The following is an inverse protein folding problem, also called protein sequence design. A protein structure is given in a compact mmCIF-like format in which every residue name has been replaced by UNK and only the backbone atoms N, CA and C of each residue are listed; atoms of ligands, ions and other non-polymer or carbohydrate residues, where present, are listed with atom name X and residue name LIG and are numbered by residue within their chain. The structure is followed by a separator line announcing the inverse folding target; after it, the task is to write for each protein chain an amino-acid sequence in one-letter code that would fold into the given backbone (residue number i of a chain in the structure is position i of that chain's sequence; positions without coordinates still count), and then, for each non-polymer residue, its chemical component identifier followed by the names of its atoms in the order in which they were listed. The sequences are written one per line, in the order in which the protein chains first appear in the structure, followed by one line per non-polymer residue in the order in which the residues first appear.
data_IF_249822616140
#
_entry.id   IF_249822616140
#
_cell.length_a   1.000
_cell.length_b   1.000
_cell.length_c   1.000
_cell.angle_alpha   90.00
_cell.angle_beta   90.00
_cell.angle_gamma   90.00
#
_symmetry.space_group_name_H-M   'P 1'
#
loop_
_entity.id
_entity.type
_entity.pdbx_description
1 polymer ?
#
# COMPACT_ATOMS: atom_id res chain seq x y z
N UNK A 1 37.11 20.90 8.74
CA UNK A 1 37.17 20.00 10.10
C UNK A 1 35.87 19.08 9.73
N UNK A 2 34.74 20.28 10.22
CA UNK A 2 33.38 19.81 10.19
C UNK A 2 33.17 18.97 8.76
N UNK A 3 33.02 19.49 7.71
CA UNK A 3 33.02 18.78 6.63
C UNK A 3 33.52 17.69 6.00
N UNK A 4 34.41 17.23 6.94
CA UNK A 4 35.80 15.99 6.75
C UNK A 4 35.71 15.57 7.67
N UNK A 5 34.67 15.32 8.90
CA UNK A 5 34.21 14.72 9.94
C UNK A 5 32.46 14.12 9.29
N UNK A 6 31.98 15.48 8.75
CA UNK A 6 30.79 14.59 8.21
C UNK A 6 30.96 13.71 6.65
N UNK A 7 31.77 14.04 6.18
CA UNK A 7 32.56 13.00 4.99
C UNK A 7 32.86 11.44 5.50
N UNK A 8 33.69 12.08 6.64
CA UNK A 8 34.20 10.56 7.28
C UNK A 8 33.06 10.02 7.84
N UNK A 9 32.34 10.28 8.65
CA UNK A 9 30.74 9.77 9.41
C UNK A 9 29.32 9.21 8.27
N UNK A 10 29.50 9.96 7.16
CA UNK A 10 29.10 9.25 6.50
C UNK A 10 29.80 7.95 5.48
N UNK A 11 30.99 8.09 5.00
CA UNK A 11 31.89 6.97 4.65
C UNK A 11 31.43 6.05 5.64
N UNK A 12 31.49 6.34 6.66
CA UNK A 12 31.70 5.41 7.61
C UNK A 12 30.30 4.22 7.73
N UNK A 13 29.15 5.04 7.92
CA UNK A 13 28.09 4.67 7.92
C UNK A 13 27.37 4.07 6.45
N UNK A 14 28.34 4.26 5.42
CA UNK A 14 28.04 3.96 4.03
C UNK A 14 28.55 2.65 3.95
N UNK A 15 30.18 2.55 4.59
CA UNK A 15 30.21 1.03 4.80
C UNK A 15 30.26 0.36 5.57
N UNK A 16 29.29 0.70 6.84
CA UNK A 16 28.14 -0.04 8.17
C UNK A 16 27.28 -0.54 7.01
N UNK A 17 26.77 -0.23 6.12
CA UNK A 17 25.49 -0.93 5.13
C UNK A 17 26.05 -2.08 4.91
N UNK A 18 25.06 -3.32 4.66
CA UNK A 18 25.45 -4.53 4.02
C UNK A 18 25.09 -4.44 2.66
N UNK A 19 25.21 -3.24 1.94
CA UNK A 19 25.07 -2.59 0.38
C UNK A 19 24.96 -1.65 0.21
N UNK A 20 25.76 -1.36 -0.60
CA UNK A 20 26.09 0.21 -1.18
C UNK A 20 25.19 0.91 -2.34
N UNK A 21 24.17 1.37 -2.24
CA UNK A 21 23.76 1.91 -3.31
C UNK A 21 24.17 2.61 -4.45
N UNK A 22 23.84 2.03 -5.55
CA UNK A 22 24.11 2.76 -7.11
C UNK A 22 23.81 4.02 -6.69
N UNK A 23 24.76 5.12 -7.51
CA UNK A 23 24.47 6.53 -7.68
C UNK A 23 23.44 6.37 -8.73
N UNK A 24 23.74 6.09 -9.74
CA UNK A 24 22.57 5.89 -11.00
C UNK A 24 21.31 5.62 -10.42
N UNK A 25 21.12 4.41 -9.46
CA UNK A 25 19.71 4.35 -8.99
C UNK A 25 18.99 5.07 -8.02
N UNK A 26 19.86 5.94 -7.08
CA UNK A 26 19.33 7.41 -6.50
C UNK A 26 18.85 8.21 -7.40
N UNK A 27 19.60 8.41 -8.60
CA UNK A 27 19.34 9.34 -9.57
C UNK A 27 17.89 9.02 -10.22
N UNK A 28 17.69 7.43 -10.48
CA UNK A 28 16.90 7.53 -11.37
C UNK A 28 15.45 7.70 -10.25
N UNK A 29 15.60 7.19 -8.84
CA UNK A 29 14.54 7.35 -7.91
C UNK A 29 13.97 8.83 -7.82
N UNK A 30 14.60 9.80 -7.89
CA UNK A 30 14.83 11.26 -7.82
C UNK A 30 13.82 11.98 -8.91
N UNK A 31 13.83 10.98 -10.42
CA UNK A 31 13.76 11.08 -11.71
C UNK A 31 11.99 10.45 -11.17
N UNK A 32 11.55 9.65 -10.87
CA UNK A 32 10.55 8.83 -10.92
C UNK A 32 8.99 9.52 -9.75
N UNK A 33 10.15 10.13 -9.07
CA UNK A 33 9.40 10.84 -7.57
C UNK A 33 9.05 11.98 -8.67
N UNK A 34 9.21 12.64 -9.19
CA UNK A 34 9.50 14.45 -9.92
C UNK A 34 8.67 13.98 -11.27
N UNK A 35 8.23 12.81 -11.82
CA UNK A 35 7.16 12.32 -12.77
C UNK A 35 5.58 12.11 -11.44
N UNK A 36 5.37 11.95 -10.49
CA UNK A 36 4.45 12.17 -10.03
C UNK A 36 4.11 10.89 -9.07
N UNK A 37 5.04 10.04 -8.74
CA UNK A 37 5.26 8.46 -8.34
C UNK A 37 5.38 8.21 -6.38
N UNK A 38 4.58 7.94 -5.57
CA UNK A 38 4.84 8.53 -4.32
C UNK A 38 5.75 7.57 -3.82
N UNK A 39 6.44 7.78 -2.97
CA UNK A 39 7.87 7.32 -2.25
C UNK A 39 7.41 5.62 -1.71
N UNK A 40 6.61 5.18 -1.21
CA UNK A 40 5.85 3.95 -1.10
C UNK A 40 5.45 3.00 -2.87
N UNK A 41 5.66 3.71 -3.55
CA UNK A 41 5.69 2.40 -4.71
C UNK A 41 7.52 2.61 -5.69
N UNK A 42 8.16 3.30 -5.29
CA UNK A 42 9.64 2.89 -5.73
C UNK A 42 10.12 1.45 -5.56
N UNK A 43 11.08 0.79 -6.33
CA UNK A 43 11.71 -0.04 -5.59
C UNK A 43 12.55 -0.10 -4.87
N UNK A 44 13.05 1.04 -4.86
CA UNK A 44 14.45 1.49 -4.10
C UNK A 44 14.24 2.37 -2.88
N UNK A 45 12.83 2.60 -2.23
CA UNK A 45 12.65 3.55 -1.12
C UNK A 45 13.83 3.52 0.17
N UNK A 46 14.27 1.94 0.61
CA UNK A 46 15.18 2.03 1.89
C UNK A 46 16.35 2.57 1.37
N UNK A 47 16.81 3.13 -0.31
CA UNK A 47 18.32 3.33 -0.80
C UNK A 47 18.15 4.82 -0.91
N UNK A 48 16.78 5.55 -1.14
CA UNK A 48 16.89 6.99 -1.22
C UNK A 48 16.68 7.00 0.57
N UNK A 49 16.18 6.75 0.95
CA UNK A 49 15.55 7.23 2.77
C UNK A 49 17.24 7.06 3.22
N UNK A 50 18.17 6.39 2.85
CA UNK A 50 19.65 6.10 4.05
C UNK A 50 20.38 6.69 2.74
N UNK A 51 20.43 7.40 1.80
CA UNK A 51 21.42 8.86 1.37
C UNK A 51 20.52 10.59 1.79
N UNK A 52 19.57 10.39 1.61
CA UNK A 52 18.49 11.47 1.63
C UNK A 52 18.61 11.92 2.81
N UNK A 53 18.22 11.32 4.25
CA UNK A 53 18.03 11.71 5.41
C UNK A 53 18.85 12.25 6.15
N UNK A 54 20.65 11.13 6.11
CA UNK A 54 21.61 12.16 6.67
C UNK A 54 22.02 13.50 6.03
N UNK A 55 21.52 13.26 4.82
CA UNK A 55 22.35 14.57 3.72
C UNK A 55 21.52 15.71 4.32
N UNK A 56 19.73 15.64 4.35
CA UNK A 56 19.05 16.67 4.61
C UNK A 56 19.04 17.02 6.39
N UNK A 57 19.77 15.91 7.49
CA UNK A 57 19.79 15.84 8.80
C UNK A 57 21.06 17.10 9.06
N UNK A 58 22.04 16.75 8.39
CA UNK A 58 23.40 17.50 8.07
C UNK A 58 22.95 19.10 7.73
N UNK A 59 22.46 19.05 6.54
CA UNK A 59 22.64 20.29 6.00
C UNK A 59 22.03 21.42 6.90
N UNK A 60 20.48 20.83 7.71
CA UNK A 60 19.74 21.66 8.34
C UNK A 60 20.42 21.91 9.73
N UNK A 61 20.75 20.91 10.25
CA UNK A 61 21.76 21.08 11.41
C UNK A 61 23.14 22.12 11.54
N UNK A 62 24.13 21.74 10.08
CA UNK A 62 25.24 22.74 9.86
C UNK A 62 24.69 24.08 9.75
N UNK A 63 23.90 24.02 9.28
CA UNK A 63 23.46 25.55 8.95
C UNK A 63 22.58 26.17 10.55
N UNK A 64 21.84 25.81 10.78
CA UNK A 64 21.57 26.12 12.51
C UNK A 64 22.53 26.65 13.29
N UNK A 65 24.32 25.54 13.51
CA UNK A 65 24.85 25.82 14.55
C UNK A 65 26.13 27.09 13.98
N UNK A 66 26.14 27.45 12.05
CA UNK A 66 26.04 28.44 11.62
C UNK A 66 25.40 29.69 11.74
N UNK A 67 24.49 29.63 12.96
CA UNK A 67 23.59 30.46 12.97
C UNK A 67 22.74 31.07 11.87
N UNK A 68 22.69 30.41 10.55
CA UNK A 68 21.75 30.44 9.41
C UNK A 68 20.04 29.96 9.33
N UNK A 69 19.74 30.27 10.87
CA UNK A 69 18.19 29.84 10.88
C UNK A 69 17.37 29.39 9.82
N UNK A 70 17.16 30.55 8.93
CA UNK A 70 16.08 30.71 8.59
C UNK A 70 16.46 29.66 6.79
N UNK A 71 17.69 29.60 6.58
CA UNK A 71 18.51 28.48 5.91
C UNK A 71 18.20 26.76 6.31
N UNK A 72 18.59 27.02 7.86
CA UNK A 72 18.01 25.25 8.65
C UNK A 72 17.28 25.37 8.23
N UNK A 73 16.28 25.45 8.61
CA UNK A 73 14.70 26.12 8.79
C UNK A 73 14.15 25.41 6.92
N UNK A 74 14.21 26.00 6.28
CA UNK A 74 14.44 26.00 4.66
C UNK A 74 14.28 24.83 4.39
N UNK A 75 15.78 24.19 4.74
CA UNK A 75 16.10 22.58 4.32
C UNK A 75 15.12 21.30 4.84
N UNK A 76 15.17 21.97 6.26
CA UNK A 76 14.02 20.97 6.82
C UNK A 76 12.76 21.14 6.24
N UNK A 77 12.24 21.77 5.95
CA UNK A 77 10.64 22.57 5.69
C UNK A 77 10.66 22.33 4.35
N UNK A 78 11.54 21.65 3.06
CA UNK A 78 11.60 21.75 2.23
C UNK A 78 11.21 20.03 1.84
N UNK A 79 12.29 19.34 3.01
CA UNK A 79 11.99 18.21 3.00
C UNK A 79 10.70 17.63 3.56
N UNK A 80 10.29 18.43 4.37
CA UNK A 80 8.94 17.76 4.84
C UNK A 80 7.68 18.19 4.02
N UNK A 81 7.79 19.62 3.33
CA UNK A 81 7.27 19.51 2.32
C UNK A 81 6.84 18.54 1.04
N UNK A 82 8.13 18.22 0.52
CA UNK A 82 7.97 16.92 -0.36
C UNK A 82 7.47 16.00 0.39
N UNK A 83 7.42 15.13 1.07
CA UNK A 83 6.76 14.31 2.07
C UNK A 83 5.66 14.44 1.93
N UNK A 84 5.12 15.90 2.71
CA UNK A 84 3.43 16.05 2.23
C UNK A 84 3.00 16.20 1.03
N UNK A 85 3.70 16.25 -0.22
CA UNK A 85 3.18 16.43 -1.57
C UNK A 85 3.43 15.27 -2.18
N UNK A 86 4.28 14.41 -1.83
CA UNK A 86 4.06 13.03 -2.58
C UNK A 86 3.29 11.89 -1.52
N UNK A 87 2.13 12.48 -0.61
CA UNK A 87 1.66 12.12 0.22
C UNK A 87 2.01 10.74 1.21
N UNK A 88 3.40 10.80 1.71
CA UNK A 88 4.37 9.52 2.55
C UNK A 88 4.00 10.68 4.05
N UNK A 89 3.87 11.89 4.36
CA UNK A 89 3.94 12.21 5.44
C UNK A 89 2.47 12.64 5.80
N UNK A 90 2.29 11.59 7.03
CA UNK A 90 1.25 11.93 7.72
C UNK A 90 0.89 13.14 9.08
N UNK A 91 -0.08 13.45 9.42
CA UNK A 91 -0.21 14.75 9.85
C UNK A 91 0.18 15.27 11.31
N UNK A 92 0.84 13.92 11.94
CA UNK A 92 2.03 13.91 13.13
C UNK A 92 3.50 14.80 12.65
N UNK A 93 3.73 14.40 11.39
CA UNK A 93 4.73 13.89 10.84
C UNK A 93 5.23 15.65 10.28
N UNK A 94 4.03 16.19 10.00
CA UNK A 94 3.83 17.41 9.30
C UNK A 94 3.67 18.47 10.12
N UNK A 95 2.75 17.90 11.11
CA UNK A 95 2.85 19.29 12.62
C UNK A 95 4.49 19.31 13.24
N UNK A 96 5.02 18.32 13.44
CA UNK A 96 6.10 18.20 14.40
C UNK A 96 7.00 18.96 13.28
N UNK A 97 7.04 18.73 12.07
CA UNK A 97 7.84 19.19 10.93
C UNK A 97 7.69 21.21 10.90
N UNK A 98 6.42 21.71 10.96
CA UNK A 98 6.09 22.95 10.90
C UNK A 98 6.86 23.41 11.99
N UNK A 99 6.04 22.61 13.44
CA UNK A 99 6.70 23.31 14.74
C UNK A 99 7.98 23.59 14.95
N UNK A 100 8.75 22.41 14.63
CA UNK A 100 10.37 22.68 14.77
C UNK A 100 10.67 23.71 13.23
N UNK A 101 10.22 23.78 12.43
CA UNK A 101 10.78 25.09 11.28
C UNK A 101 10.25 26.60 12.43
N UNK A 102 9.03 26.82 12.80
CA UNK A 102 8.88 27.92 13.29
C UNK A 102 10.04 27.88 14.83
N UNK A 103 9.92 27.47 15.68
CA UNK A 103 11.13 26.87 16.56
C UNK A 103 12.77 27.54 15.88
N UNK A 104 12.97 26.86 14.84
CA UNK A 104 14.10 26.98 14.71
C UNK A 104 14.62 28.30 14.06
N UNK A 105 13.22 29.15 13.60
CA UNK A 105 13.23 30.59 12.88
C UNK A 105 13.38 31.69 14.13
N UNK A 106 11.84 31.18 15.39
CA UNK A 106 12.45 31.72 16.49
C UNK A 106 13.48 31.70 16.73
N UNK A 107 13.89 30.74 17.19
CA UNK A 107 15.16 30.92 18.36
C UNK A 107 16.16 31.81 17.62
N UNK A 108 16.23 31.84 16.25
CA UNK A 108 17.54 32.90 15.57
C UNK A 108 16.77 34.74 16.03
N UNK A 109 15.52 34.58 16.18
CA UNK A 109 14.84 35.71 16.05
C UNK A 109 15.42 36.34 17.88
N UNK A 110 15.36 35.35 18.36
CA UNK A 110 15.23 35.47 20.14
C UNK A 110 17.10 36.17 19.93
N UNK A 111 18.15 35.05 19.63
CA UNK A 111 19.30 35.12 19.57
C UNK A 111 19.79 36.78 18.78
N UNK A 112 18.75 37.11 18.02
CA UNK A 112 19.20 38.52 17.27
C UNK A 112 18.94 39.53 18.24
N UNK A 113 17.63 39.50 19.44
CA UNK A 113 17.21 40.56 19.88
C UNK A 113 17.41 40.23 21.46
N UNK A 114 18.37 39.96 21.93
CA UNK A 114 19.72 39.07 22.87
C UNK A 114 19.07 38.51 24.13
N UNK A 115 17.67 37.57 23.84
CA UNK A 115 17.08 36.64 24.54
C UNK A 115 16.54 37.08 26.02
N UNK A 116 15.49 37.94 25.09
CA UNK A 116 14.77 38.42 26.67
C UNK A 116 14.19 37.59 27.54
N UNK A 117 13.21 37.56 28.43
CA UNK A 117 12.33 36.28 28.85
C UNK A 117 10.84 36.70 28.10
N UNK A 118 10.55 37.66 28.15
CA UNK A 118 9.08 38.20 27.37
C UNK A 118 9.13 37.74 25.45
N UNK A 119 10.74 37.28 25.12
CA UNK A 119 10.88 36.42 23.50
C UNK A 119 10.31 35.37 23.94
N UNK A 120 11.01 34.42 25.15
CA UNK A 120 11.15 32.95 24.85
C UNK A 120 9.23 32.52 25.28
N UNK A 121 9.23 33.86 26.20
CA UNK A 121 7.16 33.42 26.34
C UNK A 121 6.31 33.30 25.29
N UNK A 122 7.24 34.40 24.57
CA UNK A 122 5.90 34.64 23.14
C UNK A 122 6.17 33.64 22.21
N UNK A 123 7.65 33.07 21.96
CA UNK A 123 7.43 32.08 21.12
C UNK A 123 7.25 30.54 21.83
N UNK A 124 7.35 30.57 23.45
CA UNK A 124 6.90 28.95 23.70
C UNK A 124 4.53 29.62 23.17
N UNK A 125 4.51 30.35 23.60
CA UNK A 125 3.19 30.57 23.34
C UNK A 125 2.02 30.06 21.81
N UNK A 126 3.40 30.56 21.10
CA UNK A 126 3.52 30.38 19.23
C UNK A 126 3.38 28.94 19.20
N UNK A 127 4.40 28.66 20.00
CA UNK A 127 4.26 26.78 19.50
C UNK A 127 3.56 26.03 20.07
N UNK A 128 3.21 26.42 21.64
CA UNK A 128 2.07 25.40 22.49
C UNK A 128 1.20 25.61 21.02
N UNK A 129 0.36 27.37 21.09
CA UNK A 129 -1.01 27.53 19.71
C UNK A 129 -0.56 26.33 18.84
N UNK A 130 0.15 26.36 17.97
CA UNK A 130 0.09 25.66 17.08
C UNK A 130 0.64 23.92 16.94
N UNK A 131 0.44 23.32 18.45
CA UNK A 131 0.59 22.19 18.56
C UNK A 131 -0.76 21.97 18.88
N UNK A 132 -1.57 22.55 19.75
CA UNK A 132 -2.75 22.50 20.52
C UNK A 132 -3.90 23.13 19.57
N UNK A 133 -4.03 24.51 18.87
CA UNK A 133 -4.88 24.52 18.03
C UNK A 133 -5.31 23.51 16.80
N UNK A 134 -4.67 23.09 16.08
CA UNK A 134 -4.99 21.42 15.58
C UNK A 134 -5.64 20.57 16.10
N UNK A 135 -5.53 20.58 17.62
CA UNK A 135 -6.51 19.57 18.66
C UNK A 135 -7.60 19.87 18.81
N UNK A 136 -7.67 20.89 19.28
CA UNK A 136 -9.13 21.74 19.47
C UNK A 136 -10.37 21.99 18.46
N UNK A 137 -9.46 22.43 17.43
CA UNK A 137 -10.47 22.55 16.26
C UNK A 137 -10.15 21.62 15.43
N UNK A 138 -10.97 20.62 16.31
CA UNK A 138 -11.47 19.32 15.16
C UNK A 138 -12.27 19.09 14.18
N UNK A 139 -11.78 20.57 13.06
CA UNK A 139 -12.44 20.12 11.67
C UNK A 139 -11.34 19.68 11.12
N UNK A 140 -11.14 18.38 11.10
CA UNK A 140 -10.07 17.56 10.26
C UNK A 140 -11.38 16.31 8.86
N UNK A 141 -11.64 17.74 7.90
CA UNK A 141 -11.56 16.79 6.82
C UNK A 141 -10.37 16.27 6.51
N UNK A 142 -10.27 15.18 6.27
CA UNK A 142 -8.78 14.76 5.94
C UNK A 142 -7.68 14.53 6.44
N UNK A 143 -7.76 13.88 7.53
CA UNK A 143 -6.21 12.92 8.09
C UNK A 143 -5.83 11.16 7.06
N UNK A 144 -4.64 11.32 6.52
CA UNK A 144 -3.72 10.22 5.66
C UNK A 144 -4.82 10.46 4.25
N UNK A 145 -3.98 10.71 3.61
CA UNK A 145 -3.90 10.42 1.93
C UNK A 145 -5.53 10.22 1.28
N UNK A 146 -6.55 11.00 1.81
CA UNK A 146 -7.36 11.04 1.21
C UNK A 146 -7.64 12.52 0.33
N UNK A 147 -7.85 12.66 -0.98
CA UNK A 147 -8.57 13.54 -1.94
C UNK A 147 -9.71 13.74 -1.12
N UNK A 148 -9.45 15.56 -0.94
CA UNK A 148 -10.79 15.83 -0.26
C UNK A 148 -11.54 15.96 -1.13
N UNK A 149 -12.45 14.91 -1.28
CA UNK A 149 -13.77 14.74 -1.83
C UNK A 149 -14.83 15.76 -1.56
N UNK A 150 -16.03 16.85 -1.86
CA UNK A 150 -16.65 18.12 -1.41
C UNK A 150 -17.98 17.55 -1.46
N UNK A 151 -18.31 15.66 -1.38
CA UNK A 151 -19.33 15.49 -1.18
C UNK A 151 -19.42 14.14 0.36
N UNK A 152 -20.08 14.82 0.99
CA UNK A 152 -20.98 13.85 1.80
C UNK A 152 -20.51 12.71 2.84
N UNK A 153 -19.82 13.14 3.85
CA UNK A 153 -19.35 11.96 5.01
C UNK A 153 -19.65 10.54 5.20
N UNK A 154 -19.16 9.48 4.51
CA UNK A 154 -20.01 8.14 4.11
C UNK A 154 -18.57 7.75 5.10
N UNK A 155 -19.55 6.37 5.83
CA UNK A 155 -17.82 5.41 6.62
C UNK A 155 -16.87 4.77 4.69
N UNK A 156 -16.22 4.51 5.61
CA UNK A 156 -15.73 3.89 4.41
C UNK A 156 -16.16 1.77 4.12
N UNK A 157 -16.61 2.19 3.30
CA UNK A 157 -17.34 0.76 2.82
C UNK A 157 -16.07 0.14 1.96
N UNK A 158 -16.70 -1.00 2.32
CA UNK A 158 -15.14 -2.38 1.20
C UNK A 158 -15.56 -1.85 -0.37
N UNK A 159 -16.52 -1.71 -0.78
CA UNK A 159 -17.25 -0.55 -2.33
C UNK A 159 -15.89 0.09 -2.37
N UNK A 160 -15.16 0.79 -1.89
CA UNK A 160 -14.31 1.90 -2.05
C UNK A 160 -12.83 1.27 -2.09
N UNK A 161 -12.52 -0.27 -2.18
CA UNK A 161 -11.17 -1.15 -1.92
C UNK A 161 -11.38 -1.88 -3.44
N UNK A 162 -12.54 -1.96 -3.57
CA UNK A 162 -12.86 -2.16 -5.21
C UNK A 162 -13.19 -1.53 -6.62
N UNK A 163 -12.90 -0.24 -6.14
CA UNK A 163 -13.46 0.79 -7.11
C UNK A 163 -12.19 1.80 -7.30
N UNK A 164 -11.23 2.05 -6.06
CA UNK A 164 -10.22 2.80 -6.08
C UNK A 164 -9.23 1.90 -6.05
N UNK A 165 -7.97 1.87 -6.79
CA UNK A 165 -7.49 0.97 -7.47
C UNK A 165 -6.14 0.63 -7.22
N UNK A 166 -5.47 1.93 -6.91
CA UNK A 166 -3.96 1.78 -6.65
C UNK A 166 -3.55 1.42 -5.08
N UNK A 167 -3.95 1.44 -3.88
CA UNK A 167 -3.98 1.61 -2.65
C UNK A 167 -5.09 0.82 -2.16
N UNK A 168 -5.03 0.24 -1.18
CA UNK A 168 -5.87 -0.67 0.33
C UNK A 168 -5.92 -0.43 1.64
N UNK A 169 -6.42 0.60 1.96
CA UNK A 169 -6.57 0.94 3.37
C UNK A 169 -7.41 0.13 3.85
N UNK A 170 -6.94 -0.59 5.22
CA UNK A 170 -7.94 -2.28 6.34
C UNK A 170 -8.62 -1.31 6.81
N UNK A 171 -8.86 0.23 7.35
CA UNK A 171 -9.62 0.48 7.84
C UNK A 171 -10.43 -0.20 9.33
N UNK A 172 -11.38 0.31 9.95
CA UNK A 172 -11.86 -0.74 11.11
C UNK A 172 -13.24 -1.43 10.44
N UNK A 173 -14.62 -0.57 11.11
CA UNK A 173 -15.55 -1.55 10.59
C UNK A 173 -16.16 -0.59 9.54
N UNK A 174 -16.82 -1.34 8.60
CA UNK A 174 -17.10 -1.47 6.97
C UNK A 174 -18.48 -1.58 6.76
N UNK A 175 -19.36 -1.18 5.79
CA UNK A 175 -20.35 -1.33 5.18
C UNK A 175 -20.66 -1.95 3.87
N UNK A 176 -21.94 -2.59 3.95
CA UNK A 176 -22.23 -3.15 2.43
C UNK A 176 -22.94 -2.86 2.04
N UNK A 177 -23.18 -2.46 0.83
CA UNK A 177 -24.54 -1.79 -0.29
C UNK A 177 -25.33 -2.84 -0.42
N UNK A 178 -26.20 -2.95 -0.57
CA UNK A 178 -27.37 -4.19 -1.48
C UNK A 178 -27.23 -3.79 -2.57
N UNK A 179 -26.42 -2.73 -3.87
CA UNK A 179 -26.86 -2.41 -5.16
C UNK A 179 -26.39 -3.31 -5.90
N UNK A 180 -27.25 -3.81 -6.79
CA UNK A 180 -26.53 -4.49 -7.68
C UNK A 180 -25.64 -3.83 -8.86
N UNK A 181 -24.58 -4.15 -8.65
CA UNK A 181 -22.88 -3.38 -9.57
C UNK A 181 -23.01 -3.74 -11.02
N UNK A 182 -23.34 -4.92 -11.25
CA UNK A 182 -23.41 -5.54 -12.65
C UNK A 182 -24.10 -6.95 -12.44
N UNK A 183 -24.28 -7.40 -13.83
CA UNK A 183 -25.03 -8.87 -14.29
C UNK A 183 -23.82 -9.61 -14.66
N UNK A 184 -23.78 -10.66 -14.58
CA UNK A 184 -22.83 -11.72 -15.56
C UNK A 184 -23.41 -12.89 -15.81
N UNK A 185 -23.77 -12.71 -17.19
CA UNK A 185 -24.19 -14.36 -17.78
C UNK A 185 -23.23 -15.11 -18.63
N UNK A 186 -22.92 -16.59 -17.93
CA UNK A 186 -22.11 -17.31 -18.73
C UNK A 186 -21.98 -18.65 -17.86
N UNK A 187 -21.20 -19.81 -18.36
CA UNK A 187 -21.51 -20.89 -17.99
C UNK A 187 -21.33 -21.67 -16.30
N UNK A 188 -20.85 -20.77 -15.33
CA UNK A 188 -20.50 -21.01 -14.41
C UNK A 188 -20.08 -19.98 -13.45
N UNK A 189 -20.64 -19.66 -11.89
CA UNK A 189 -20.56 -18.79 -11.76
C UNK A 189 -18.79 -18.99 -10.79
N UNK A 190 -18.34 -17.59 -11.02
CA UNK A 190 -17.25 -17.03 -11.05
C UNK A 190 -16.44 -15.91 -9.83
N UNK A 191 -15.67 -15.64 -9.49
CA UNK A 191 -14.92 -14.94 -8.30
C UNK A 191 -14.87 -13.81 -9.66
N UNK A 192 -15.48 -12.78 -9.52
CA UNK A 192 -14.87 -11.57 -10.66
C UNK A 192 -14.21 -10.30 -9.78
N UNK A 193 -12.91 -10.62 -10.24
CA UNK A 193 -11.38 -9.98 -9.83
C UNK A 193 -11.82 -8.45 -10.51
N UNK A 194 -11.68 -7.46 -10.07
CA UNK A 194 -11.63 -6.67 -10.18
C UNK A 194 -9.99 -5.56 -9.90
N UNK A 195 -9.16 -5.85 -9.11
CA UNK A 195 -7.65 -5.88 -8.61
C UNK A 195 -6.88 -6.87 -8.07
N UNK A 196 -5.60 -6.82 -7.84
CA UNK A 196 -4.77 -7.37 -7.00
C UNK A 196 -3.68 -6.51 -6.94
N UNK A 197 -3.11 -6.86 -5.68
CA UNK A 197 -1.55 -5.76 -5.18
C UNK A 197 -0.82 -6.71 -4.56
N UNK A 198 0.14 -6.23 -4.93
CA UNK A 198 1.63 -7.13 -5.01
C UNK A 198 2.84 -6.61 -3.39
N UNK A 199 2.46 -5.22 -2.96
CA UNK A 199 2.86 -5.22 -1.87
C UNK A 199 1.87 -4.51 -1.04
N UNK A 200 2.00 -5.74 0.53
CA UNK A 200 1.82 -5.60 1.89
C UNK A 200 2.68 -4.16 2.28
N UNK A 201 2.22 -3.46 3.11
CA UNK A 201 2.91 -2.17 4.06
C UNK A 201 2.47 -2.08 5.30
N UNK A 202 2.14 -3.55 5.63
CA UNK A 202 1.93 -3.53 7.39
C UNK A 202 0.15 -3.40 7.67
N UNK A 203 0.14 -2.23 7.28
CA UNK A 203 -1.54 -1.37 7.26
C UNK A 203 -2.25 -1.22 6.16
N UNK A 204 -1.95 -1.72 4.95
CA UNK A 204 -2.69 -1.95 3.67
C UNK A 204 -1.99 -2.45 2.91
N UNK A 205 -2.36 -2.02 1.55
CA UNK A 205 -1.49 -2.76 0.18
C UNK A 205 -1.78 -1.66 -0.66
N UNK A 206 -0.58 -1.79 -1.53
CA UNK A 206 -0.14 -0.79 -2.70
C UNK A 206 0.00 -2.00 -3.91
N UNK A 207 -0.24 -1.09 -5.27
CA UNK A 207 -0.36 -2.09 -6.26
C UNK A 207 1.16 -1.30 -7.08
N UNK A 208 2.13 -2.24 -6.95
CA UNK A 208 3.46 -1.28 -7.20
C UNK A 208 3.54 -1.44 -9.54
N UNK A 209 3.63 -0.75 -10.32
CA UNK A 209 4.15 -0.92 -11.63
C UNK A 209 3.22 -0.09 -12.30
N UNK A 210 3.20 0.08 -13.45
CA UNK A 210 2.38 0.82 -13.87
C UNK A 210 1.20 0.13 -15.04
N UNK A 211 0.53 0.45 -15.81
CA UNK A 211 -0.42 0.31 -16.31
C UNK A 211 0.03 0.29 -18.13
N UNK A 212 -0.25 -0.98 -19.03
CA UNK A 212 0.13 -0.82 -20.40
C UNK A 212 -1.01 -1.30 -21.29
N UNK A 213 -1.12 -0.99 -22.45
CA UNK A 213 -1.74 -1.47 -23.37
C UNK A 213 -2.06 -3.26 -22.64
N UNK A 214 -3.41 -3.13 -22.98
CA UNK A 214 -3.81 -4.42 -22.70
C UNK A 214 -3.04 -5.90 -23.85
N UNK A 215 -1.96 -7.00 -23.07
CA UNK A 215 -1.76 -8.20 -24.17
C UNK A 215 -2.21 -9.40 -23.16
N UNK A 216 -3.56 -9.32 -23.69
CA UNK A 216 -3.70 -10.66 -22.91
C UNK A 216 -3.76 -12.06 -23.75
N UNK A 217 -2.81 -12.81 -22.36
CA UNK A 217 -2.28 -14.18 -23.21
C UNK A 217 -2.94 -15.58 -22.22
N UNK A 218 -3.31 -16.31 -23.05
CA UNK A 218 -3.58 -17.44 -21.90
C UNK A 218 -2.50 -17.99 -20.71
N UNK A 219 -2.78 -18.44 -19.54
CA UNK A 219 -2.03 -18.98 -18.97
C UNK A 219 -1.22 -19.98 -18.91
N UNK A 220 -0.31 -20.53 -18.54
CA UNK A 220 0.22 -21.46 -19.07
C UNK A 220 -0.36 -23.09 -18.04
N UNK A 221 -0.08 -23.74 -18.56
CA UNK A 221 -0.90 -25.26 -18.34
C UNK A 221 -2.07 -25.51 -19.36
N UNK A 222 -2.74 -26.59 -18.43
CA UNK A 222 -4.42 -26.55 -19.12
C UNK A 222 -5.18 -25.78 -18.75
N UNK A 223 -6.14 -24.96 -19.95
CA UNK A 223 -6.95 -24.20 -19.49
C UNK A 223 -8.34 -24.81 -20.10
N UNK A 224 -9.20 -24.14 -19.50
CA UNK A 224 -10.62 -24.22 -20.11
C UNK A 224 -10.97 -22.81 -20.70
N UNK A 225 -11.75 -22.78 -21.78
CA UNK A 225 -12.05 -21.43 -22.52
C UNK A 225 -13.54 -20.73 -21.70
N UNK A 226 -13.80 -20.43 -21.45
CA UNK A 226 -15.13 -19.27 -20.78
C UNK A 226 -15.80 -18.54 -21.08
N UNK A 227 -16.66 -17.94 -21.39
CA UNK A 227 -17.22 -16.69 -22.00
C UNK A 227 -18.20 -16.35 -21.18
N UNK A 228 -18.11 -14.75 -20.79
CA UNK A 228 -18.74 -14.34 -19.98
C UNK A 228 -19.52 -13.12 -20.95
N UNK A 229 -20.65 -12.55 -20.44
CA UNK A 229 -21.60 -11.28 -20.55
C UNK A 229 -21.58 -10.33 -19.55
N UNK A 230 -21.00 -9.52 -19.69
CA UNK A 230 -21.12 -8.07 -18.47
C UNK A 230 -21.98 -6.80 -18.72
N UNK A 231 -23.38 -6.75 -17.82
CA UNK A 231 -23.75 -5.67 -18.07
C UNK A 231 -23.39 -4.63 -17.34
N UNK A 232 -23.01 -3.50 -17.19
CA UNK A 232 -22.82 -2.61 -15.52
C UNK A 232 -23.70 -1.99 -15.36
N UNK A 233 -24.29 -1.77 -14.28
CA UNK A 233 -25.31 -1.07 -12.98
C UNK A 233 -24.62 0.12 -13.10
N UNK A 234 -23.51 0.07 -12.43
CA UNK A 234 -22.69 1.30 -12.33
C UNK A 234 -21.35 1.74 -12.83
N UNK A 235 -21.16 2.72 -12.46
CA UNK A 235 -19.58 3.25 -13.20
C UNK A 235 -18.25 2.44 -12.10
N UNK A 236 -17.83 2.00 -12.99
CA UNK A 236 -16.36 0.98 -13.33
C UNK A 236 -15.17 1.60 -13.92
N UNK A 237 -14.03 1.82 -13.02
CA UNK A 237 -12.48 2.22 -13.89
C UNK A 237 -11.61 0.67 -14.01
N UNK A 238 -12.07 -0.19 -13.00
CA UNK A 238 -11.61 -1.52 -13.39
C UNK A 238 -12.85 -2.28 -14.29
N UNK A 239 -12.34 -3.42 -14.82
CA UNK A 239 -13.19 -4.29 -15.81
C UNK A 239 -13.15 -5.08 -15.02
N UNK A 240 -14.17 -5.83 -14.22
CA UNK A 240 -15.18 -6.80 -13.51
C UNK A 240 -14.29 -8.13 -14.82
N UNK A 241 -13.89 -9.33 -14.10
CA UNK A 241 -13.40 -10.51 -14.86
C UNK A 241 -13.26 -11.56 -14.42
N UNK A 242 -13.97 -12.65 -14.74
CA UNK A 242 -13.31 -14.04 -14.34
C UNK A 242 -11.78 -14.40 -14.87
N UNK A 243 -10.86 -14.68 -13.52
CA UNK A 243 -9.44 -14.75 -13.97
C UNK A 243 -9.08 -16.17 -14.78
N UNK A 244 -8.87 -16.12 -16.05
CA UNK A 244 -7.86 -15.04 -16.83
C UNK A 244 -8.36 -14.63 -17.88
N UNK A 245 -8.60 -13.33 -18.47
CA UNK A 245 -9.45 -13.08 -19.26
C UNK A 245 -8.09 -12.99 -20.76
N UNK A 246 -8.43 -14.09 -21.69
CA UNK A 246 -7.60 -13.77 -23.22
C UNK A 246 -8.23 -12.59 -24.02
N UNK A 247 -9.80 -12.49 -23.83
CA UNK A 247 -10.42 -11.41 -25.14
C UNK A 247 -10.90 -10.45 -24.14
N UNK A 248 -11.84 -9.19 -24.38
CA UNK A 248 -12.45 -8.38 -24.01
C UNK A 248 -12.82 -7.80 -25.34
N UNK A 249 -14.12 -8.03 -25.62
CA UNK A 249 -14.87 -6.83 -26.88
C UNK A 249 -16.09 -6.67 -26.38
N UNK A 250 -16.64 -5.84 -27.32
CA UNK A 250 -18.07 -4.69 -26.88
C UNK A 250 -17.83 -3.58 -25.86
N UNK A 251 -16.41 -3.41 -25.53
CA UNK A 251 -16.04 -2.11 -24.71
C UNK A 251 -15.85 -0.66 -25.43
N UNK A 252 -16.33 -0.01 -24.71
CA UNK A 252 -16.44 1.87 -25.55
C UNK A 252 -15.21 2.37 -25.15
N UNK A 253 -13.77 1.57 -24.88
CA UNK A 253 -12.77 2.32 -24.02
C UNK A 253 -11.72 1.60 -24.12
N UNK A 254 -10.19 1.86 -24.58
CA UNK A 254 -9.31 1.08 -24.77
C UNK A 254 -8.78 0.10 -23.36
N UNK A 255 -9.02 -0.89 -23.70
CA UNK A 255 -8.33 -1.86 -22.36
C UNK A 255 -6.81 -1.66 -21.87
N UNK A 256 -6.97 -1.17 -20.43
CA UNK A 256 -5.65 -1.73 -20.28
C UNK A 256 -4.73 -2.87 -18.89
N UNK A 257 -4.22 -3.04 -18.94
CA UNK A 257 -3.61 -3.86 -17.88
C UNK A 257 -2.90 -3.56 -17.00
N UNK A 258 -2.86 -4.20 -15.42
CA UNK A 258 -1.90 -3.72 -14.87
C UNK A 258 -0.94 -4.86 -14.73
N UNK A 259 0.35 -4.54 -14.00
CA UNK A 259 1.19 -5.83 -13.53
C UNK A 259 0.87 -6.20 -13.10
N UNK A 260 -0.61 -6.57 -12.00
CA UNK A 260 -0.98 -7.47 -11.24
C UNK A 260 -1.51 -8.44 -12.26
N UNK A 261 -1.80 -8.15 -13.57
CA UNK A 261 -2.86 -8.74 -14.70
C UNK A 261 -4.17 -8.48 -14.17
N UNK A 262 -4.71 -7.71 -13.37
CA UNK A 262 -5.95 -6.98 -13.68
C UNK A 262 -6.23 -5.87 -14.73
N UNK A 263 -7.83 -5.20 -15.54
CA UNK A 263 -8.05 -4.86 -16.53
C UNK A 263 -8.62 -3.72 -15.92
N UNK A 264 -8.17 -2.81 -16.59
CA UNK A 264 -8.52 -1.15 -16.59
C UNK A 264 -8.82 -0.53 -17.47
N UNK A 265 -9.01 0.72 -17.86
CA UNK A 265 -9.72 1.70 -18.85
C UNK A 265 -9.31 2.99 -18.00
N UNK A 266 -8.59 4.13 -19.21
CA UNK A 266 -8.77 5.54 -18.96
C UNK A 266 -9.76 6.12 -17.89
N UNK A 267 -10.16 6.69 -17.33
CA UNK A 267 -11.09 7.31 -17.05
C UNK A 267 -12.32 6.11 -16.00
N UNK A 268 -13.88 5.72 -16.87
CA UNK A 268 -14.63 5.24 -16.26
C UNK A 268 -15.47 4.76 -16.82
N UNK A 269 -16.23 3.57 -16.79
CA UNK A 269 -16.54 2.61 -17.92
C UNK A 269 -18.76 3.11 -16.86
N UNK A 270 -19.12 4.03 -18.39
CA UNK A 270 -20.52 4.32 -17.99
C UNK A 270 -21.34 3.58 -17.24
N UNK A 271 -22.41 3.10 -16.14
CA UNK A 271 -23.40 2.29 -16.13
C UNK A 271 -24.27 1.91 -17.38
N UNK A 272 -24.64 1.14 -18.12
CA UNK A 272 -25.27 0.87 -18.68
C UNK A 272 -24.28 0.07 -20.03
N UNK A 273 -23.04 0.34 -19.59
CA UNK A 273 -22.03 -0.33 -20.34
C UNK A 273 -22.25 -1.88 -20.51
N UNK A 274 -21.81 -2.65 -21.63
CA UNK A 274 -21.80 -4.24 -22.26
C UNK A 274 -20.89 -4.74 -22.28
N UNK A 275 -19.73 -5.66 -22.06
CA UNK A 275 -19.19 -6.39 -22.71
C UNK A 275 -18.64 -7.68 -22.72
N UNK A 276 -18.23 -8.05 -23.71
CA UNK A 276 -17.75 -9.83 -23.28
C UNK A 276 -16.58 -10.04 -23.31
N UNK A 277 -16.17 -11.12 -22.18
CA UNK A 277 -14.75 -11.75 -21.82
C UNK A 277 -14.80 -12.97 -22.28
N UNK A 278 -13.75 -13.20 -22.86
CA UNK A 278 -13.32 -14.96 -22.68
C UNK A 278 -12.44 -14.92 -21.98
N UNK A 279 -12.25 -15.76 -20.92
CA UNK A 279 -11.40 -16.34 -19.85
C UNK A 279 -10.82 -17.48 -20.14
N UNK A 280 -9.72 -17.94 -20.14
CA UNK A 280 -9.09 -19.05 -19.56
C UNK A 280 -8.85 -19.20 -18.43
N UNK A 281 -9.71 -20.36 -18.18
CA UNK A 281 -9.96 -20.75 -16.51
C UNK A 281 -8.74 -22.02 -16.42
N UNK A 282 -7.83 -21.80 -15.42
CA UNK A 282 -7.18 -22.91 -14.97
C UNK A 282 -7.71 -24.67 -15.26
N UNK A 283 -7.37 -25.38 -15.63
CA UNK A 283 -7.89 -26.57 -15.38
C UNK A 283 -7.20 -27.27 -14.63
N UNK A 284 -5.81 -27.40 -13.34
CA UNK A 284 -5.40 -28.40 -12.60
C UNK A 284 -5.74 -29.12 -11.91
N UNK A 285 -5.22 -30.28 -12.19
CA UNK A 285 -6.07 -31.31 -11.38
C UNK A 285 -5.08 -31.43 -10.12
N UNK A 286 -5.94 -32.00 -8.91
CA UNK A 286 -5.20 -31.95 -7.90
C UNK A 286 -3.57 -31.86 -7.40
N UNK A 287 -3.66 -33.56 -8.27
CA UNK A 287 -2.23 -33.80 -8.22
C UNK A 287 -1.27 -33.04 -8.81
N UNK A 288 -1.72 -32.73 -9.86
CA UNK A 288 -0.67 -31.13 -10.75
C UNK A 288 0.12 -30.20 -9.44
N UNK A 289 -1.12 -29.77 -8.78
CA UNK A 289 -0.42 -28.69 -7.89
C UNK A 289 -0.06 -28.98 -6.54
N UNK A 290 -0.37 -30.18 -6.52
CA UNK A 290 0.33 -30.81 -4.79
C UNK A 290 1.92 -31.23 -5.32
N UNK A 291 2.34 -31.42 -6.90
CA UNK A 291 3.64 -32.13 -7.21
C UNK A 291 4.21 -30.65 -7.77
N UNK A 292 3.52 -29.57 -7.68
CA UNK A 292 4.25 -28.13 -8.36
C UNK A 292 5.53 -27.92 -7.05
N UNK A 293 6.49 -27.56 -8.04
CA UNK A 293 7.95 -27.49 -7.20
C UNK A 293 7.71 -25.91 -6.49
N UNK A 294 8.86 -25.84 -5.44
CA UNK A 294 9.22 -24.67 -5.17
C UNK A 294 10.49 -23.73 -5.88
N UNK A 295 10.75 -24.20 -6.76
CA UNK A 295 11.50 -23.36 -7.71
C UNK A 295 10.84 -22.45 -8.42
N UNK A 296 10.34 -21.30 -7.50
CA UNK A 296 9.45 -19.94 -8.62
C UNK A 296 10.45 -19.04 -9.25
N UNK A 297 10.50 -18.38 -10.64
CA UNK A 297 11.44 -17.61 -11.12
C UNK A 297 11.26 -16.35 -10.04
N UNK A 298 12.62 -15.64 -10.25
CA UNK A 298 13.03 -14.99 -9.39
C UNK A 298 11.95 -13.32 -9.03
N UNK A 299 11.94 -13.12 -9.81
CA UNK A 299 11.21 -11.94 -9.81
C UNK A 299 9.36 -12.29 -9.90
N UNK A 300 9.11 -13.61 -9.87
CA UNK A 300 7.70 -13.37 -8.76
C UNK A 300 8.13 -13.99 -7.49
N UNK A 301 9.10 -14.61 -7.31
CA UNK A 301 9.55 -14.65 -5.54
C UNK A 301 9.73 -13.21 -4.69
N UNK A 302 10.65 -12.43 -5.76
CA UNK A 302 10.86 -11.25 -5.28
C UNK A 302 9.74 -10.20 -5.09
N UNK A 303 9.12 -10.68 -5.78
CA UNK A 303 7.53 -9.77 -5.75
C UNK A 303 6.54 -10.31 -4.50
N UNK A 304 6.31 -11.38 -4.63
CA UNK A 304 5.61 -12.03 -4.02
C UNK A 304 5.94 -12.51 -2.40
N UNK A 305 6.96 -12.65 -2.11
CA UNK A 305 7.28 -13.49 -0.58
C UNK A 305 7.92 -12.02 0.06
N UNK A 306 7.71 -10.69 -0.54
CA UNK A 306 7.95 -9.78 0.48
C UNK A 306 6.89 -9.25 2.13
N UNK A 307 7.09 -9.00 2.59
CA UNK A 307 7.07 -8.73 3.94
C UNK A 307 7.61 -7.08 4.40
N UNK A 308 6.77 -6.18 4.85
CA UNK A 308 7.52 -5.16 5.92
C UNK A 308 8.07 -5.43 6.76
N UNK A 309 9.41 -4.47 7.05
CA UNK A 309 10.48 -4.91 8.07
C UNK A 309 9.22 -4.40 9.70
N UNK A 310 8.19 -3.67 9.92
CA UNK A 310 6.97 -4.34 10.43
C UNK A 310 6.69 -5.09 11.35
N UNK A 311 6.31 -6.27 10.03
CA UNK A 311 6.42 -7.39 10.30
C UNK A 311 6.77 -8.15 11.25
N UNK A 312 5.96 -8.66 12.55
CA UNK A 312 7.02 -9.21 13.38
C UNK A 312 7.29 -10.36 13.20
N UNK A 313 8.89 -10.93 13.17
CA UNK A 313 8.83 -12.61 13.72
C UNK A 313 8.17 -13.57 14.08
N UNK A 314 7.01 -13.32 15.02
CA UNK A 314 6.13 -14.30 15.72
C UNK A 314 5.49 -14.41 14.49
N UNK A 315 4.53 -13.71 13.64
CA UNK A 315 3.97 -14.60 12.44
C UNK A 315 4.68 -15.38 11.67
N UNK A 316 5.54 -15.63 11.37
CA UNK A 316 7.01 -16.64 10.93
C UNK A 316 6.65 -17.70 11.51
N UNK A 317 6.80 -17.38 12.57
CA UNK A 317 7.32 -18.59 13.96
C UNK A 317 5.99 -19.44 14.34
N UNK A 318 4.67 -18.48 14.25
CA UNK A 318 3.66 -18.97 14.11
C UNK A 318 3.22 -19.75 12.98
N UNK A 319 3.12 -19.31 11.89
CA UNK A 319 2.80 -20.07 10.98
C UNK A 319 3.12 -21.09 10.69
N UNK A 320 5.07 -21.44 10.76
CA UNK A 320 5.78 -22.65 10.94
C UNK A 320 5.21 -23.59 12.01
N UNK A 321 4.54 -23.26 13.27
CA UNK A 321 4.35 -24.58 13.71
C UNK A 321 2.54 -24.86 13.37
N UNK A 322 1.90 -24.04 12.72
CA UNK A 322 0.56 -24.14 12.23
C UNK A 322 0.82 -25.08 10.95
N UNK A 323 1.50 -24.92 10.38
CA UNK A 323 2.23 -25.49 9.04
C UNK A 323 3.21 -26.64 8.90
N UNK A 324 3.53 -27.15 10.31
CA UNK A 324 4.51 -28.03 10.93
C UNK A 324 4.50 -29.29 10.04
N UNK A 325 3.80 -29.73 9.29
CA UNK A 325 3.31 -31.20 8.93
C UNK A 325 2.59 -31.06 7.30
N UNK A 326 2.46 -29.77 6.58
CA UNK A 326 2.55 -29.48 5.61
C UNK A 326 4.16 -29.83 4.87
N UNK A 327 3.75 -30.76 3.71
CA UNK A 327 4.60 -30.92 3.28
C UNK A 327 5.18 -29.91 1.74
N UNK A 328 3.82 -29.50 0.73
CA UNK A 328 4.35 -28.79 -0.16
C UNK A 328 3.39 -27.28 -0.25
N UNK A 329 3.73 -26.27 -0.68
CA UNK A 329 3.11 -24.93 -1.00
C UNK A 329 1.93 -25.06 -0.95
N UNK A 330 0.84 -26.22 -1.27
CA UNK A 330 -0.35 -26.41 -1.76
C UNK A 330 -1.15 -26.75 -0.06
N UNK A 331 -0.81 -27.94 0.32
CA UNK A 331 -0.73 -27.91 2.07
C UNK A 331 -0.68 -26.90 2.81
N UNK A 332 0.39 -26.17 2.48
CA UNK A 332 0.82 -25.10 3.41
C UNK A 332 -0.74 -23.83 3.07
N UNK A 333 -0.95 -23.78 2.00
CA UNK A 333 -1.96 -23.23 1.76
C UNK A 333 -3.64 -22.97 2.48
N UNK A 334 -3.58 -24.64 2.21
CA UNK A 334 -4.93 -25.12 2.62
C UNK A 334 -5.04 -25.15 4.36
N UNK A 335 -3.59 -25.36 4.90
CA UNK A 335 -3.54 -25.53 6.68
C UNK A 335 -3.71 -24.11 6.85
N UNK A 336 -2.93 -23.15 6.41
CA UNK A 336 -3.49 -21.54 6.93
C UNK A 336 -4.74 -21.34 6.93
N UNK A 337 -5.80 -21.91 5.21
CA UNK A 337 -7.10 -21.62 5.02
C UNK A 337 -8.07 -21.71 6.15
N UNK A 338 -7.89 -23.48 6.53
CA UNK A 338 -8.51 -23.86 7.31
C UNK A 338 -8.28 -23.42 9.04
N UNK A 339 -6.85 -22.98 9.49
CA UNK A 339 -6.72 -22.91 10.60
C UNK A 339 -7.37 -21.47 10.95
N UNK A 340 -7.09 -20.76 9.81
CA UNK A 340 -8.08 -19.41 10.10
C UNK A 340 -9.75 -19.79 9.89
N UNK A 341 -10.33 -19.88 9.09
CA UNK A 341 -11.66 -20.21 9.20
C UNK A 341 -11.65 -20.98 10.69
N UNK A 342 -11.11 -21.81 10.78
CA UNK A 342 -11.37 -22.34 12.40
C UNK A 342 -11.32 -21.53 13.38
N UNK A 343 -10.45 -20.93 13.44
CA UNK A 343 -9.99 -19.70 14.78
C UNK A 343 -10.46 -18.41 14.83
N UNK A 344 -11.12 -18.24 13.92
CA UNK A 344 -11.38 -16.55 13.53
C UNK A 344 -12.83 -16.79 13.40
N UNK A 345 -13.58 -15.44 13.81
CA UNK A 345 -14.75 -15.18 13.31
C UNK A 345 -15.25 -13.97 12.48
N UNK A 346 -16.12 -14.05 11.74
CA UNK A 346 -16.58 -12.91 10.45
C UNK A 346 -17.04 -12.17 10.85
N UNK A 347 -16.92 -10.55 10.69
CA UNK A 347 -18.01 -9.75 11.42
C UNK A 347 -17.20 -8.38 10.53
N UNK A 348 -18.28 -7.51 9.77
CA UNK A 348 -18.19 -6.02 9.45
C UNK A 348 -17.96 -5.18 10.44
N UNK A 349 -18.04 -5.52 11.35
CA UNK A 349 -18.44 -4.42 13.03
C UNK A 349 -17.13 -4.98 13.89
N UNK A 350 -15.50 -4.23 13.41
CA UNK A 350 -14.14 -4.41 13.75
C UNK A 350 -13.81 -3.05 14.09
N UNK A 351 -13.25 -2.96 15.46
CA UNK A 351 -12.08 -2.01 15.82
C UNK A 351 -10.69 -2.29 14.89
N UNK A 352 -10.20 -1.28 14.58
CA UNK A 352 -8.89 -1.50 13.57
C UNK A 352 -8.29 -0.92 14.84
N UNK A 353 -6.95 -2.85 14.42
CA UNK A 353 -5.92 -2.83 15.48
C UNK A 353 -4.68 -1.66 15.44
N UNK A 354 -4.02 -1.13 15.97
CA UNK A 354 -2.61 -0.52 16.10
C UNK A 354 -2.03 -2.05 15.45
N UNK A 355 -0.87 -0.95 14.93
CA UNK A 355 0.23 -1.39 14.20
C UNK A 355 -0.03 -2.91 12.85
N UNK A 356 0.60 -3.67 12.51
CA UNK A 356 0.51 -4.96 11.88
C UNK A 356 -0.27 -5.52 11.36
N UNK A 357 -1.30 -5.60 10.59
CA UNK A 357 -2.73 -6.03 10.56
C UNK A 357 -2.80 -7.49 10.58
N UNK A 358 -1.50 -8.04 9.66
CA UNK A 358 -1.42 -9.44 10.02
C UNK A 358 -1.14 -9.93 11.21
N UNK A 359 -0.26 -9.29 11.73
CA UNK A 359 0.08 -9.83 13.39
C UNK A 359 -1.52 -9.79 14.03
N UNK A 360 -1.58 -8.33 14.44
CA UNK A 360 -2.68 -8.57 14.90
C UNK A 360 -4.05 -9.32 14.77
N UNK A 361 -4.25 -9.62 13.69
CA UNK A 361 -5.25 -10.18 13.48
C UNK A 361 -4.80 -11.85 13.73
N UNK A 362 -3.42 -12.15 13.46
CA UNK A 362 -3.15 -13.84 14.06
C UNK A 362 -2.88 -14.07 15.56
N UNK A 363 -3.04 -12.67 16.33
CA UNK A 363 -2.67 -12.90 17.37
C UNK A 363 -3.53 -12.61 18.66
N UNK A 364 -4.44 -11.38 18.51
CA UNK A 364 -5.33 -10.41 19.21
C UNK A 364 -6.81 -10.40 18.76
N UNK A 365 -7.11 -10.17 17.75
CA UNK A 365 -8.16 -10.11 16.97
C UNK A 365 -9.14 -11.53 17.16
N UNK A 366 -10.28 -11.55 17.56
CA UNK A 366 -11.11 -12.73 17.23
C UNK A 366 -12.01 -12.47 16.16
N UNK A 367 -12.42 -11.50 15.83
CA UNK A 367 -13.25 -11.47 14.09
C UNK A 367 -12.76 -10.67 13.41
N UNK A 368 -12.98 -10.72 12.28
CA UNK A 368 -12.44 -9.91 10.87
C UNK A 368 -13.21 -10.14 9.84
N UNK A 369 -13.40 -9.43 8.89
CA UNK A 369 -13.50 -9.25 7.64
C UNK A 369 -13.10 -9.73 6.40
N UNK A 370 -13.15 -9.75 5.37
CA UNK A 370 -12.64 -10.43 4.12
C UNK A 370 -11.07 -9.88 3.72
N UNK A 371 -10.98 -8.62 4.16
CA UNK A 371 -9.51 -8.37 4.33
C UNK A 371 -9.06 -8.22 4.72
N UNK A 372 -8.98 -8.84 6.55
CA UNK A 372 -8.06 -9.04 7.77
C UNK A 372 -7.89 -10.70 6.96
N UNK A 373 -8.76 -11.44 6.74
CA UNK A 373 -8.68 -12.75 6.42
C UNK A 373 -7.48 -12.88 5.24
N UNK A 374 -7.67 -12.44 4.22
CA UNK A 374 -6.13 -12.57 3.14
C UNK A 374 -5.34 -11.42 3.44
N UNK A 375 -5.42 -10.90 3.84
CA UNK A 375 -4.19 -10.03 4.53
C UNK A 375 -3.39 -10.97 5.20
N UNK A 376 -4.02 -11.67 6.11
CA UNK A 376 -3.45 -12.66 7.16
C UNK A 376 -2.73 -13.87 6.45
N UNK A 377 -3.47 -14.18 5.93
CA UNK A 377 -3.13 -15.44 4.78
C UNK A 377 -2.21 -15.07 4.11
N UNK A 378 -1.90 -14.31 3.10
CA UNK A 378 -0.94 -14.10 2.56
C UNK A 378 0.22 -13.62 3.23
N UNK A 379 0.28 -12.82 4.13
CA UNK A 379 1.58 -12.77 5.10
C UNK A 379 2.01 -14.05 6.03
N UNK A 380 1.32 -15.10 5.95
CA UNK A 380 1.36 -16.27 6.67
C UNK A 380 2.17 -16.91 5.59
N UNK A 381 1.35 -16.73 4.32
CA UNK A 381 1.96 -18.12 3.39
C UNK A 381 3.58 -17.26 2.84
N UNK A 382 3.66 -15.95 2.64
CA UNK A 382 5.03 -15.48 2.58
C UNK A 382 5.97 -15.44 3.33
N UNK A 383 5.97 -15.51 4.67
CA UNK A 383 6.59 -15.73 5.85
C UNK A 383 7.36 -17.29 5.70
N UNK A 384 6.59 -17.80 4.83
CA UNK A 384 7.02 -19.30 4.74
C UNK A 384 7.70 -19.34 3.35
N UNK A 385 7.64 -18.24 2.73
CA UNK A 385 8.32 -18.17 1.08
C UNK A 385 7.49 -18.86 -0.13
N UNK A 386 6.36 -18.91 0.19
CA UNK A 386 5.59 -19.11 -0.60
C UNK A 386 4.49 -18.01 -1.49
N UNK A 387 5.05 -17.54 -2.71
CA UNK A 387 4.31 -16.17 -3.02
C UNK A 387 2.89 -16.21 -3.02
N UNK A 388 2.61 -15.11 -2.61
CA UNK A 388 1.44 -14.74 -2.65
C UNK A 388 0.88 -13.38 -2.98
N UNK A 389 -0.51 -13.08 -3.12
CA UNK A 389 -1.06 -11.62 -2.73
C UNK A 389 -2.23 -11.77 -3.27
N UNK A 390 -2.73 -10.19 -2.57
CA UNK A 390 -4.32 -10.31 -2.28
C UNK A 390 -4.93 -9.59 -3.32
N UNK A 391 -5.88 -10.44 -3.75
CA UNK A 391 -7.01 -10.27 -5.01
C UNK A 391 -7.89 -9.47 -4.49
N UNK A 392 -8.71 -8.57 -4.97
CA UNK A 392 -10.12 -8.18 -4.58
C UNK A 392 -11.34 -8.14 -5.62
N UNK A 393 -12.74 -8.39 -5.69
CA UNK A 393 -13.50 -8.40 -6.72
C UNK A 393 -14.56 -8.43 -5.82
N UNK A 394 -15.59 -9.31 -6.81
CA UNK A 394 -16.91 -10.06 -5.89
C UNK A 394 -17.01 -11.70 -6.10
N UNK A 395 -17.46 -11.65 -4.92
CA UNK A 395 -18.30 -13.96 -4.96
C UNK A 395 -19.29 -13.31 -5.96
N UNK A 396 -19.70 -14.96 -6.41
CA UNK A 396 -20.55 -15.20 -7.56
C UNK A 396 -21.81 -14.53 -6.27
N UNK A 397 -22.55 -13.92 -7.07
CA UNK A 397 -23.95 -12.83 -6.53
C UNK A 397 -24.70 -14.30 -6.67
N UNK A 398 -26.09 -13.61 -6.54
CA UNK A 398 -27.35 -14.34 -6.29
C UNK A 398 -27.61 -14.09 -8.04
N UNK A 399 -28.27 -15.54 -8.20
CA UNK A 399 -28.81 -15.95 -9.30
C UNK A 399 -30.20 -14.85 -9.77
N UNK A 400 -30.50 -14.44 -11.03
CA UNK A 400 -31.32 -13.40 -11.08
C UNK A 400 -32.53 -14.14 -12.81
#
# INVERSE_FOLDING_TARGET
ITLAVFGLGMLWYLAALSYVPSVLGVLASNVELLTGRTLLRVDAVGRWVVVATPTLAFATWFLVLRRRYIAGAGVGAGAVSYLVLTGDAGTMVTLLGVVSTVGVIGSGDLERHGGSGPGIERLALVLAVMVIAPVLVTVVPGGSASPVSLTGGTQPSIESAVVTQNNLEIVGSVDQSPRVRFEVTGDEPRRWRTAAFDRYTGDGWVRTGDRTAAELTAPAGETRTRTYEYALRSQFSAIPTAWQPTTVTNLSSPTLQTSTGGLQVDGQLPAGEQYTVTAAVPNASRTAVETAGQAYPAAIADTYTQLPDSTPDRVATRTSKITQQATNPYETAVVIEEWLETNRGYSLDVDRPTGDIADAFLFEMEVGYCTYYATTMVAMLRSQEVPARLAVGYTPGEPV
#
